data_IF_123910521613
#
_entry.id   IF_123910521613
#
_cell.length_a   1.000
_cell.length_b   1.000
_cell.length_c   1.000
_cell.angle_alpha   90.00
_cell.angle_beta   90.00
_cell.angle_gamma   90.00
#
_symmetry.space_group_name_H-M   'P 1'
#
loop_
_entity.id
_entity.type
_entity.pdbx_description
1 polymer ?
#
# COMPACT_ATOMS: atom_id res chain seq x y z
N UNK A 1 -11.90 -54.59 -31.79
CA UNK A 1 -12.61 -54.35 -33.09
C UNK A 1 -12.87 -52.51 -32.75
N UNK A 2 -12.22 -52.27 -33.80
CA UNK A 2 -12.35 -51.56 -34.41
C UNK A 2 -12.85 -49.95 -33.96
N UNK A 3 -12.22 -49.20 -33.72
CA UNK A 3 -11.95 -48.06 -35.05
C UNK A 3 -12.23 -46.57 -35.45
N UNK A 4 -11.20 -45.92 -35.34
CA UNK A 4 -10.99 -44.17 -36.22
C UNK A 4 -12.35 -43.33 -36.58
N UNK A 5 -12.42 -42.69 -36.57
CA UNK A 5 -11.84 -41.24 -36.95
C UNK A 5 -11.97 -39.78 -36.45
N UNK A 6 -11.22 -39.03 -35.70
CA UNK A 6 -10.97 -38.01 -37.08
C UNK A 6 -11.25 -37.06 -37.75
N UNK A 7 -11.75 -35.52 -37.20
CA UNK A 7 -11.41 -34.36 -37.85
C UNK A 7 -11.61 -33.62 -37.14
N UNK A 8 -10.69 -32.54 -36.66
CA UNK A 8 -9.83 -31.22 -37.29
C UNK A 8 -11.16 -30.32 -37.37
N UNK A 9 -11.03 -29.54 -37.48
CA UNK A 9 -11.42 -28.33 -37.70
C UNK A 9 -10.82 -26.67 -36.61
N UNK A 10 -9.84 -26.26 -37.27
CA UNK A 10 -8.95 -24.83 -37.11
C UNK A 10 -10.36 -23.77 -37.37
N UNK A 11 -9.91 -23.04 -36.86
CA UNK A 11 -10.27 -21.61 -36.81
C UNK A 11 -10.93 -20.98 -35.66
N UNK A 12 -10.66 -19.86 -34.41
CA UNK A 12 -10.42 -18.64 -35.00
C UNK A 12 -9.73 -18.11 -33.72
N UNK A 13 -8.28 -17.16 -34.36
CA UNK A 13 -7.74 -16.40 -33.32
C UNK A 13 -8.45 -15.05 -33.71
N UNK A 14 -8.83 -14.19 -33.09
CA UNK A 14 -8.92 -12.71 -33.65
C UNK A 14 -9.18 -11.62 -31.57
N UNK A 15 -8.32 -11.46 -31.88
CA UNK A 15 -7.84 -9.88 -31.04
C UNK A 15 -8.79 -9.63 -29.57
N UNK A 16 -8.03 -9.59 -28.92
CA UNK A 16 -8.20 -8.76 -27.72
C UNK A 16 -7.03 -7.97 -27.26
N UNK A 17 -6.16 -7.34 -28.44
CA UNK A 17 -5.38 -6.27 -28.25
C UNK A 17 -5.94 -5.18 -27.97
N UNK A 18 -6.82 -4.58 -27.15
CA UNK A 18 -7.05 -2.96 -27.04
C UNK A 18 -7.42 -2.62 -25.64
N UNK A 19 -6.72 -2.24 -24.57
CA UNK A 19 -7.10 -1.71 -23.62
C UNK A 19 -6.13 -1.07 -22.54
N UNK A 20 -4.81 -1.23 -22.81
CA UNK A 20 -3.91 -0.91 -22.18
C UNK A 20 -3.92 0.89 -22.23
N UNK A 21 -4.51 1.37 -21.71
CA UNK A 21 -4.38 2.86 -21.28
C UNK A 21 -3.21 3.23 -20.41
N UNK A 22 -2.10 3.65 -20.97
CA UNK A 22 -0.89 3.94 -20.08
C UNK A 22 -1.36 5.10 -19.10
N UNK A 23 -1.09 4.65 -18.17
CA UNK A 23 -1.16 5.57 -16.40
C UNK A 23 0.50 6.33 -16.97
N UNK A 24 0.21 7.72 -17.29
CA UNK A 24 1.50 8.75 -18.08
C UNK A 24 1.80 9.26 -16.63
N UNK A 25 2.86 9.09 -15.87
CA UNK A 25 3.36 9.39 -14.72
C UNK A 25 4.20 10.59 -15.37
N UNK A 26 3.22 12.14 -15.09
CA UNK A 26 3.71 13.06 -15.20
C UNK A 26 5.30 13.27 -13.96
N UNK A 27 6.28 13.03 -14.87
CA UNK A 27 7.49 14.16 -14.70
C UNK A 27 8.01 14.27 -13.44
N UNK A 28 8.37 13.67 -12.58
CA UNK A 28 9.46 14.16 -11.57
C UNK A 28 11.32 13.88 -12.51
N UNK A 29 11.71 14.78 -13.31
CA UNK A 29 12.97 14.17 -13.55
C UNK A 29 13.83 14.41 -12.56
N UNK A 30 14.30 12.92 -12.38
CA UNK A 30 16.16 13.04 -11.38
C UNK A 30 15.98 12.39 -10.27
N UNK A 31 15.46 11.25 -10.09
CA UNK A 31 15.80 9.73 -9.54
C UNK A 31 16.21 9.01 -10.08
N UNK A 32 17.04 8.58 -10.46
CA UNK A 32 17.67 6.97 -10.73
C UNK A 32 16.80 6.15 -10.01
N UNK A 33 16.16 5.15 -10.72
CA UNK A 33 15.79 3.99 -9.88
C UNK A 33 16.12 3.29 -9.01
N UNK A 34 16.56 4.26 -7.83
CA UNK A 34 17.04 3.07 -6.59
C UNK A 34 16.13 2.32 -6.21
N UNK A 35 17.18 1.11 -6.05
CA UNK A 35 16.13 0.04 -5.48
C UNK A 35 15.86 0.20 -3.99
N UNK A 36 14.65 -0.21 -3.24
CA UNK A 36 13.80 -0.02 -2.52
C UNK A 36 14.96 -0.37 -1.29
N UNK A 37 15.57 -1.43 -1.47
CA UNK A 37 16.91 -1.53 -0.20
C UNK A 37 17.49 -0.21 -0.18
N UNK A 38 17.69 0.79 -0.90
CA UNK A 38 18.33 1.74 -1.00
C UNK A 38 17.53 2.88 -0.40
N UNK A 39 16.36 3.14 -0.53
CA UNK A 39 15.39 3.86 -0.22
C UNK A 39 15.50 3.28 1.64
N UNK A 40 15.06 2.52 1.63
CA UNK A 40 14.94 2.01 2.80
C UNK A 40 16.17 2.69 4.21
N UNK A 41 17.27 2.05 3.60
CA UNK A 41 18.91 2.73 4.03
C UNK A 41 18.90 4.08 4.37
N UNK A 42 18.36 4.82 3.27
CA UNK A 42 17.98 6.24 3.54
C UNK A 42 17.61 6.73 3.95
N UNK A 43 16.38 5.93 4.25
CA UNK A 43 15.32 6.30 5.22
C UNK A 43 15.31 6.83 6.75
N UNK A 44 14.87 8.14 7.06
CA UNK A 44 15.50 8.34 8.46
C UNK A 44 14.32 8.27 10.16
N UNK A 45 14.43 7.52 10.47
CA UNK A 45 13.64 7.15 11.19
C UNK A 45 12.66 8.00 12.86
N UNK A 46 11.72 8.20 12.64
CA UNK A 46 11.14 8.93 13.79
C UNK A 46 11.20 8.56 15.13
N UNK A 47 11.25 7.75 15.35
CA UNK A 47 11.23 6.96 16.58
C UNK A 47 12.00 5.59 16.84
N UNK A 48 12.41 5.46 18.04
CA UNK A 48 13.05 4.11 18.22
C UNK A 48 12.40 2.45 18.12
N UNK A 49 11.12 2.48 17.31
CA UNK A 49 10.20 1.27 16.79
C UNK A 49 10.97 1.20 15.64
N UNK A 50 10.47 2.78 14.43
CA UNK A 50 11.56 2.15 13.25
C UNK A 50 12.66 2.03 12.98
N UNK A 51 13.73 2.74 14.03
CA UNK A 51 14.91 2.49 13.64
C UNK A 51 15.07 0.73 14.48
N UNK A 52 15.01 0.22 14.79
CA UNK A 52 14.64 -1.02 15.13
C UNK A 52 14.12 -1.85 13.76
N UNK A 53 12.58 -1.69 13.24
CA UNK A 53 11.96 -2.42 12.35
C UNK A 53 12.75 -2.54 11.12
N UNK A 54 13.22 -0.98 10.74
CA UNK A 54 14.46 -0.59 9.74
C UNK A 54 15.30 -1.75 9.32
N UNK A 55 16.38 -1.78 10.81
CA UNK A 55 16.98 -2.55 10.89
C UNK A 55 16.83 -3.95 10.67
N UNK A 56 15.51 -4.93 11.21
CA UNK A 56 14.98 -6.17 10.65
C UNK A 56 15.32 -6.27 9.55
N UNK A 57 14.32 -5.16 8.79
CA UNK A 57 13.78 -4.77 7.05
C UNK A 57 15.22 -5.28 6.32
N UNK A 58 15.75 -4.54 6.53
CA UNK A 58 17.54 -4.82 5.71
C UNK A 58 18.17 -5.65 5.97
N UNK A 59 18.18 -6.39 7.23
CA UNK A 59 18.88 -7.58 7.29
C UNK A 59 18.34 -8.63 6.77
N UNK A 60 16.89 -8.63 6.81
CA UNK A 60 15.88 -10.00 6.16
C UNK A 60 16.39 -9.55 4.71
N UNK A 61 16.07 -8.35 3.58
CA UNK A 61 16.65 -8.29 2.62
C UNK A 61 17.92 -8.68 2.38
N UNK A 62 18.85 -8.65 3.02
CA UNK A 62 19.94 -8.75 2.83
C UNK A 62 20.45 -10.15 2.55
N UNK A 63 19.80 -11.16 3.51
CA UNK A 63 19.41 -12.20 3.66
C UNK A 63 18.69 -13.86 2.93
N UNK A 64 17.49 -13.27 2.89
CA UNK A 64 16.26 -13.77 2.34
C UNK A 64 16.23 -13.29 1.37
N UNK A 65 16.36 -14.33 -0.01
CA UNK A 65 16.22 -14.26 -1.33
C UNK A 65 15.05 -13.96 -2.35
N UNK A 66 14.51 -14.53 -1.32
CA UNK A 66 12.54 -14.63 -1.80
C UNK A 66 11.92 -13.97 -0.94
N UNK A 67 12.17 -12.64 -0.04
CA UNK A 67 11.59 -11.55 0.44
C UNK A 67 10.39 -10.95 -0.27
N UNK A 68 10.31 -10.58 -0.86
CA UNK A 68 9.67 -10.41 -1.80
C UNK A 68 8.40 -11.49 -2.50
N UNK A 69 8.31 -12.19 -1.96
CA UNK A 69 7.33 -13.65 -2.03
C UNK A 69 6.37 -13.60 -0.85
N UNK A 70 5.22 -14.00 -0.57
CA UNK A 70 4.55 -13.63 0.35
C UNK A 70 4.77 -15.28 0.76
N UNK A 71 5.20 -16.50 -0.13
CA UNK A 71 5.39 -17.23 1.21
C UNK A 71 7.15 -17.52 1.72
N UNK A 72 7.45 -16.18 1.73
CA UNK A 72 8.29 -15.98 2.96
C UNK A 72 8.04 -16.08 4.39
N UNK A 73 8.47 -16.68 4.95
CA UNK A 73 7.58 -16.59 6.15
C UNK A 73 8.25 -14.51 7.13
N UNK A 74 9.05 -14.01 6.76
CA UNK A 74 8.81 -12.58 6.34
C UNK A 74 9.38 -12.13 5.08
N UNK A 75 7.88 -11.49 4.43
CA UNK A 75 7.75 -10.43 3.53
C UNK A 75 7.76 -8.84 3.25
N UNK A 76 7.88 -8.83 2.29
CA UNK A 76 7.66 -7.51 1.90
C UNK A 76 5.94 -7.15 1.29
N UNK A 77 5.55 -6.11 2.29
CA UNK A 77 4.02 -5.65 2.36
C UNK A 77 3.93 -4.43 1.82
N UNK A 78 3.37 -3.53 1.75
CA UNK A 78 3.21 -1.97 1.47
C UNK A 78 1.65 -1.32 2.01
N UNK A 79 1.63 -0.32 2.64
CA UNK A 79 0.91 0.73 3.11
C UNK A 79 0.40 1.94 2.46
N UNK A 80 -0.57 2.33 2.33
CA UNK A 80 -0.92 3.71 1.80
C UNK A 80 -1.62 4.21 2.86
N UNK A 81 -1.36 5.32 3.83
CA UNK A 81 -2.19 6.52 4.38
C UNK A 81 -2.57 7.18 3.61
N UNK A 82 -3.60 7.20 3.57
CA UNK A 82 -4.58 8.20 2.31
C UNK A 82 -5.23 9.64 3.51
N UNK A 83 -4.72 10.96 3.02
CA UNK A 83 -5.34 12.04 3.85
C UNK A 83 -6.37 12.96 2.56
N UNK A 84 -7.17 13.51 3.50
CA UNK A 84 -7.66 15.05 2.91
C UNK A 84 -6.65 15.72 2.16
N UNK A 85 -6.82 16.92 1.43
CA UNK A 85 -5.68 18.21 0.98
C UNK A 85 -5.90 18.53 2.65
N UNK A 86 -6.32 18.76 3.18
CA UNK A 86 -5.94 20.27 4.41
C UNK A 86 -5.79 19.08 5.68
N UNK A 87 -6.03 17.23 5.48
CA UNK A 87 -4.87 16.45 6.61
C UNK A 87 -6.35 16.78 7.19
N UNK A 88 -7.52 16.96 7.46
CA UNK A 88 -8.75 16.72 8.16
C UNK A 88 -9.54 15.43 8.42
N UNK A 89 -9.20 14.46 7.22
CA UNK A 89 -9.74 13.11 6.83
C UNK A 89 -8.71 12.11 6.67
N UNK A 90 -9.18 11.26 6.97
CA UNK A 90 -8.42 10.03 6.32
C UNK A 90 -9.01 8.58 6.20
N UNK A 91 -8.61 8.22 4.80
CA UNK A 91 -9.64 6.76 4.05
C UNK A 91 -9.27 5.73 5.02
N UNK A 92 -10.48 4.64 5.45
CA UNK A 92 -10.00 3.72 6.04
C UNK A 92 -11.23 2.82 5.44
N UNK A 93 -10.32 1.00 5.12
CA UNK A 93 -11.42 -0.02 5.01
C UNK A 93 -11.43 -0.77 5.93
N UNK A 94 -12.35 -1.22 6.41
CA UNK A 94 -13.06 -2.29 7.68
C UNK A 94 -12.73 -3.53 6.95
N UNK A 95 -11.75 -4.17 7.46
CA UNK A 95 -10.61 -5.08 6.28
C UNK A 95 -11.32 -7.04 7.06
N UNK A 96 -11.51 -7.52 6.06
CA UNK A 96 -12.66 -8.77 6.88
C UNK A 96 -11.77 -9.71 7.73
N UNK A 97 -10.83 -9.90 7.38
CA UNK A 97 -10.03 -10.58 8.17
C UNK A 97 -9.63 -10.43 9.55
N UNK A 98 -9.61 -9.20 10.01
CA UNK A 98 -8.95 -8.42 11.17
C UNK A 98 -10.41 -7.85 11.80
N UNK A 99 -10.91 -7.88 10.97
CA UNK A 99 -12.58 -7.15 11.79
C UNK A 99 -12.16 -5.67 12.02
N UNK A 100 -11.37 -5.43 12.17
CA UNK A 100 -10.99 -4.00 12.33
C UNK A 100 -11.24 -2.41 11.04
N UNK A 101 -11.07 -1.60 11.50
CA UNK A 101 -11.04 -0.48 10.42
C UNK A 101 -9.34 -0.13 10.52
N UNK A 102 -8.88 -0.22 8.98
CA UNK A 102 -7.35 -0.51 8.77
C UNK A 102 -7.42 1.03 7.89
N UNK A 103 -5.93 1.07 7.55
CA UNK A 103 -5.14 1.97 6.13
C UNK A 103 -5.52 0.75 5.26
N UNK A 104 -5.08 1.48 4.10
CA UNK A 104 -4.79 0.40 2.99
C UNK A 104 -3.58 -0.63 2.36
N UNK A 105 -3.52 -1.97 1.98
CA UNK A 105 -2.07 -2.38 2.10
C UNK A 105 -2.11 -3.68 1.14
N UNK A 106 -0.96 -3.86 0.68
CA UNK A 106 -1.08 -5.32 0.20
C UNK A 106 0.41 -5.91 0.09
N UNK A 107 0.94 -7.08 -0.56
CA UNK A 107 1.80 -7.89 -0.47
C UNK A 107 2.52 -7.50 -2.28
N UNK A 108 3.47 -7.35 -1.31
CA UNK A 108 5.11 -6.99 -3.03
C UNK A 108 4.66 -7.86 -3.88
N UNK A 109 4.15 -9.29 -4.20
CA UNK A 109 3.99 -10.36 -4.67
C UNK A 109 4.87 -10.70 -5.98
N UNK A 110 6.31 -10.19 -5.63
CA UNK A 110 6.99 -10.34 -6.86
C UNK A 110 7.61 -8.66 -7.20
N UNK A 111 6.46 -7.81 -7.29
CA UNK A 111 7.15 -6.23 -7.65
C UNK A 111 8.03 -5.72 -6.38
N UNK A 112 8.75 -5.06 -6.93
CA UNK A 112 9.72 -4.20 -6.04
C UNK A 112 9.72 -2.63 -6.23
N UNK A 113 8.62 -2.04 -7.12
CA UNK A 113 8.17 -0.93 -6.88
C UNK A 113 6.70 -0.76 -5.97
N UNK A 114 6.73 -1.30 -4.87
CA UNK A 114 5.85 -0.86 -3.22
C UNK A 114 5.15 0.52 -3.68
N UNK A 115 5.76 1.73 -3.95
CA UNK A 115 4.53 2.51 -4.08
C UNK A 115 3.64 2.56 -5.36
N UNK A 116 3.98 1.92 -6.50
CA UNK A 116 2.91 1.31 -7.38
C UNK A 116 1.89 0.51 -6.63
N UNK A 117 2.81 -0.58 -5.68
CA UNK A 117 1.79 -1.83 -5.28
C UNK A 117 0.96 -0.53 -4.48
N UNK A 118 0.86 0.20 -3.73
CA UNK A 118 0.37 0.60 -2.70
C UNK A 118 -0.72 1.80 -3.77
N UNK A 119 -0.23 1.93 -4.35
CA UNK A 119 -0.58 2.72 -5.52
C UNK A 119 -2.40 1.93 -5.89
N UNK A 120 -2.00 1.14 -6.80
CA UNK A 120 -2.54 -0.35 -7.20
C UNK A 120 -3.48 -1.09 -5.95
N UNK A 121 -3.24 -1.06 -4.94
CA UNK A 121 -4.25 -1.69 -3.56
C UNK A 121 -5.06 -0.60 -3.65
N UNK A 122 -4.84 0.61 -2.99
CA UNK A 122 -5.81 2.13 -3.10
C UNK A 122 -6.94 2.20 -3.69
N UNK A 123 -6.42 1.82 -5.20
CA UNK A 123 -7.33 1.67 -6.18
C UNK A 123 -8.69 0.64 -6.17
N UNK A 124 -7.81 -0.61 -6.17
CA UNK A 124 -8.31 -2.15 -6.09
C UNK A 124 -9.11 -1.76 -5.14
N UNK A 125 -9.07 -1.74 -3.80
CA UNK A 125 -9.52 -1.79 -2.50
C UNK A 125 -11.01 -1.15 -1.88
N UNK A 126 -10.67 0.75 -2.62
CA UNK A 126 -11.41 1.55 -2.34
C UNK A 126 -11.84 2.62 -3.53
N UNK A 127 -11.36 2.19 -4.78
CA UNK A 127 -11.93 2.69 -6.07
C UNK A 127 -11.36 4.14 -6.01
N UNK A 128 -10.70 4.59 -5.29
CA UNK A 128 -10.12 6.00 -5.36
C UNK A 128 -8.73 6.16 -6.39
N UNK A 129 -8.88 6.30 -7.46
CA UNK A 129 -7.99 6.73 -8.59
C UNK A 129 -7.12 7.55 -9.09
N UNK A 130 -7.48 9.05 -8.41
CA UNK A 130 -6.54 10.08 -8.45
C UNK A 130 -6.06 10.36 -7.24
N UNK A 131 -5.47 9.75 -6.70
CA UNK A 131 -4.76 10.16 -5.38
C UNK A 131 -3.22 10.43 -5.94
N UNK A 132 -2.54 11.16 -5.24
CA UNK A 132 -1.08 11.97 -5.40
C UNK A 132 -0.67 11.29 -4.03
N UNK A 133 0.41 10.54 -4.50
CA UNK A 133 2.15 10.55 -3.52
C UNK A 133 3.08 11.24 -3.30
N UNK A 134 2.78 11.59 -1.52
CA UNK A 134 3.31 12.44 -1.12
C UNK A 134 5.14 12.49 -1.50
N UNK A 135 5.97 13.12 -1.96
CA UNK A 135 7.15 13.01 -1.71
C UNK A 135 8.05 13.62 -0.78
N UNK A 136 8.76 13.31 0.12
CA UNK A 136 9.61 13.84 1.19
C UNK A 136 10.81 14.49 0.12
N UNK A 137 11.49 14.79 0.75
CA UNK A 137 13.15 15.21 0.60
C UNK A 137 13.97 14.04 0.33
N UNK A 138 13.65 13.18 1.28
CA UNK A 138 14.37 11.72 1.67
C UNK A 138 14.07 10.61 1.07
N UNK A 139 12.66 10.96 -0.09
CA UNK A 139 12.23 9.63 -0.37
C UNK A 139 11.07 9.69 -0.41
N UNK A 140 10.11 8.43 -0.63
CA UNK A 140 8.90 8.52 -0.79
C UNK A 140 8.37 7.52 0.54
N UNK A 141 9.32 7.35 1.32
CA UNK A 141 8.70 6.00 2.07
C UNK A 141 8.17 7.45 3.77
N UNK A 142 7.23 6.94 4.05
CA UNK A 142 6.90 7.88 5.12
C UNK A 142 6.90 7.13 6.56
N UNK A 143 6.88 5.81 6.49
CA UNK A 143 7.12 4.90 7.87
C UNK A 143 7.50 3.61 7.25
N UNK A 144 7.83 2.95 8.49
CA UNK A 144 8.33 1.46 8.75
C UNK A 144 8.04 0.45 9.32
N UNK A 145 7.72 -0.52 9.15
CA UNK A 145 7.03 -1.43 10.44
C UNK A 145 7.30 -2.60 9.84
N UNK A 146 7.49 -3.53 11.09
CA UNK A 146 7.18 -5.09 11.24
C UNK A 146 6.36 -5.22 11.75
N UNK A 147 5.44 -5.81 11.26
CA UNK A 147 4.15 -6.37 11.24
C UNK A 147 4.05 -7.73 11.84
N UNK A 148 3.31 -8.28 12.83
CA UNK A 148 3.09 -9.86 13.12
C UNK A 148 1.66 -10.34 12.72
N UNK A 149 1.66 -10.85 11.70
CA UNK A 149 0.27 -11.68 11.50
C UNK A 149 0.00 -12.86 12.14
N UNK A 150 -1.21 -13.02 12.14
CA UNK A 150 -1.56 -14.39 13.47
C UNK A 150 -1.82 -15.28 12.07
N UNK A 151 -1.80 -16.31 12.28
CA UNK A 151 -2.07 -17.91 11.71
C UNK A 151 -4.30 -16.93 11.23
N UNK A 152 -4.43 -17.60 10.40
CA UNK A 152 -5.80 -17.54 9.85
C UNK A 152 -6.20 -18.08 9.07
N UNK A 153 -7.48 -18.64 8.61
CA UNK A 153 -7.93 -18.94 7.30
C UNK A 153 -8.19 -17.86 5.92
N UNK A 154 -7.66 -18.07 5.02
CA UNK A 154 -7.71 -17.29 3.53
C UNK A 154 -8.37 -18.23 2.60
N UNK A 155 -9.48 -17.85 1.94
CA UNK A 155 -10.24 -19.05 1.23
C UNK A 155 -10.53 -20.73 1.59
N UNK A 156 -10.67 -21.05 2.68
CA UNK A 156 -10.69 -22.64 3.20
C UNK A 156 -9.28 -22.91 3.54
N UNK A 157 -8.29 -22.01 3.55
CA UNK A 157 -6.85 -22.58 3.45
C UNK A 157 -6.16 -22.17 4.56
N UNK A 158 -5.68 -22.50 5.43
CA UNK A 158 -4.66 -22.45 6.68
C UNK A 158 -3.41 -21.59 6.07
N UNK A 159 -3.19 -19.97 6.85
CA UNK A 159 -2.23 -19.56 6.47
C UNK A 159 -1.19 -19.26 8.09
N UNK A 160 -0.52 -19.87 7.97
CA UNK A 160 0.77 -19.89 9.21
C UNK A 160 0.86 -18.07 9.60
N UNK A 161 1.19 -17.77 10.92
CA UNK A 161 1.62 -16.87 11.64
C UNK A 161 3.05 -16.62 10.64
N UNK A 162 3.30 -15.08 10.48
CA UNK A 162 4.59 -14.58 9.57
C UNK A 162 4.35 -13.11 9.75
N UNK A 163 5.44 -12.33 9.11
CA UNK A 163 5.60 -11.53 9.30
C UNK A 163 5.76 -10.40 7.94
N UNK A 164 4.93 -9.54 8.23
CA UNK A 164 4.89 -8.19 6.95
C UNK A 164 5.82 -7.29 7.35
N UNK A 165 6.86 -7.52 6.10
CA UNK A 165 8.03 -6.05 6.60
C UNK A 165 7.33 -4.89 5.50
N UNK A 166 7.11 -3.98 6.38
CA UNK A 166 5.98 -3.32 5.28
C UNK A 166 6.49 -1.76 5.06
N UNK A 167 6.53 -1.04 4.23
CA UNK A 167 6.60 0.20 4.29
C UNK A 167 5.29 0.91 3.63
N UNK A 168 5.31 2.00 4.73
CA UNK A 168 4.28 2.63 4.44
C UNK A 168 4.65 4.34 3.74
N UNK A 169 3.49 4.35 2.48
CA UNK A 169 3.80 5.76 2.10
C UNK A 169 2.53 6.51 2.42
N UNK A 170 2.27 7.70 2.04
CA UNK A 170 1.33 9.07 2.06
C UNK A 170 0.96 9.70 1.20
N UNK A 171 -0.19 9.72 0.76
CA UNK A 171 -1.05 10.28 -0.39
C UNK A 171 -1.64 10.94 -0.25
N UNK A 172 -2.67 11.66 -1.00
CA UNK A 172 -3.29 13.01 -0.76
C UNK A 172 -4.48 12.55 -1.66
N UNK A 173 -5.84 12.86 -1.49
CA UNK A 173 -6.82 11.98 -1.86
C UNK A 173 -8.00 12.85 -2.07
N UNK A 174 -8.74 12.94 -2.71
CA UNK A 174 -10.06 14.18 -2.34
C UNK A 174 -11.80 13.13 -2.15
N UNK A 175 -11.72 13.64 -0.66
CA UNK A 175 -13.00 12.99 -0.34
C UNK A 175 -14.13 13.13 -1.27
N UNK A 176 -14.31 13.83 -2.03
CA UNK A 176 -15.76 13.86 -2.80
C UNK A 176 -15.23 12.75 -3.88
N UNK A 177 -14.48 11.93 -4.13
CA UNK A 177 -14.82 10.99 -5.45
C UNK A 177 -14.85 9.88 -4.73
N UNK A 178 -15.38 8.92 -5.95
CA UNK A 178 -16.79 7.97 -4.86
C UNK A 178 -15.76 6.93 -4.86
N UNK A 179 -15.86 5.96 -3.56
CA UNK A 179 -15.39 5.43 -2.90
C UNK A 179 -16.07 3.95 -2.98
N UNK A 180 -16.07 2.95 -3.08
CA UNK A 180 -16.77 1.15 -3.26
C UNK A 180 -15.81 0.47 -1.91
N UNK A 181 -16.19 -0.47 -2.18
CA UNK A 181 -15.64 -1.52 -1.50
C UNK A 181 -15.06 -2.61 -2.24
N UNK A 182 -13.99 -3.33 -1.91
CA UNK A 182 -14.15 -5.06 -2.48
C UNK A 182 -14.44 -6.25 -1.70
N UNK A 183 -15.57 -6.73 -2.11
CA UNK A 183 -16.00 -7.01 -1.08
C UNK A 183 -15.17 -8.54 -0.57
N UNK A 184 -14.47 -9.30 -0.97
CA UNK A 184 -13.40 -10.52 -0.85
C UNK A 184 -12.05 -10.29 0.03
N UNK A 185 -12.27 -8.38 0.41
CA UNK A 185 -11.11 -8.13 0.84
C UNK A 185 -11.52 -7.36 2.14
N UNK A 186 -12.83 -5.93 2.18
CA UNK A 186 -13.07 -5.32 2.67
C UNK A 186 -14.64 -5.19 2.98
N UNK A 187 -15.15 -4.86 3.83
CA UNK A 187 -16.48 -4.61 3.81
C UNK A 187 -17.12 -3.04 3.88
N UNK A 188 -16.35 -1.91 4.32
CA UNK A 188 -16.40 -0.82 4.69
C UNK A 188 -15.10 0.50 3.93
N UNK A 189 -15.80 0.85 3.14
CA UNK A 189 -14.73 2.09 3.12
C UNK A 189 -15.39 3.57 3.30
N UNK A 190 -14.50 4.48 4.14
CA UNK A 190 -15.25 5.84 4.16
C UNK A 190 -13.85 6.06 4.70
N UNK A 191 -14.44 7.95 4.86
CA UNK A 191 -13.35 9.19 5.10
C UNK A 191 -13.76 8.90 6.87
N UNK A 192 -12.50 9.66 7.84
CA UNK A 192 -13.32 9.31 8.64
C UNK A 192 -12.34 10.88 8.99
N UNK A 193 -12.72 11.54 10.24
CA UNK A 193 -11.85 12.76 11.25
C UNK A 193 -10.42 11.64 11.74
N UNK A 194 -9.46 12.38 10.98
CA UNK A 194 -7.70 11.56 11.27
C UNK A 194 -7.84 11.01 12.40
N UNK A 195 -8.30 12.03 13.42
CA UNK A 195 -7.61 11.87 15.06
C UNK A 195 -8.56 10.51 15.04
N UNK A 196 -9.73 10.38 14.90
CA UNK A 196 -10.47 8.98 15.15
C UNK A 196 -10.21 7.92 14.36
N UNK A 197 -9.30 8.08 13.53
CA UNK A 197 -8.82 6.30 13.30
C UNK A 197 -8.15 5.92 14.10
N UNK A 198 -7.59 6.42 15.13
CA UNK A 198 -7.11 5.56 16.28
C UNK A 198 -8.00 4.74 16.95
N UNK A 199 -9.38 5.32 17.07
CA UNK A 199 -10.26 4.60 17.83
C UNK A 199 -11.31 4.07 17.19
N UNK A 200 -11.18 3.79 15.68
CA UNK A 200 -11.69 2.82 15.11
C UNK A 200 -11.01 1.61 14.94
N UNK A 201 -9.77 1.39 15.01
CA UNK A 201 -9.05 0.59 15.01
C UNK A 201 -9.46 -0.53 16.12
N UNK A 202 -9.25 -1.82 15.65
CA UNK A 202 -9.53 -2.68 17.56
C UNK A 202 -7.94 -2.96 17.87
N UNK A 203 -7.05 -2.98 16.55
CA UNK A 203 -5.44 -3.32 17.46
C UNK A 203 -4.34 -2.95 18.38
N UNK A 204 -4.56 -2.76 19.56
CA UNK A 204 -4.22 -1.89 20.73
C UNK A 204 -2.89 -1.71 19.69
N UNK A 205 -1.49 -2.73 19.41
CA UNK A 205 -0.55 -2.33 18.69
C UNK A 205 -0.44 -1.55 17.47
N UNK A 206 -1.49 -1.73 16.39
CA UNK A 206 -1.33 -0.60 15.50
C UNK A 206 -1.95 0.77 16.25
N UNK A 207 -2.83 1.16 16.80
CA UNK A 207 -3.56 1.87 17.41
C UNK A 207 -2.26 2.99 17.93
N UNK A 208 -1.53 2.42 18.73
CA UNK A 208 -0.59 3.16 19.72
C UNK A 208 0.70 3.23 19.26
N UNK A 209 0.96 2.52 18.35
CA UNK A 209 2.37 2.47 18.09
C UNK A 209 2.52 2.73 16.37
N UNK A 210 1.52 2.69 15.91
CA UNK A 210 1.56 3.02 14.10
C UNK A 210 0.56 4.19 13.79
N UNK A 211 -0.85 4.15 13.89
CA UNK A 211 -1.47 5.10 13.62
C UNK A 211 -1.31 6.12 14.57
N UNK A 212 -0.96 7.04 15.52
CA UNK A 212 -0.35 7.64 16.64
C UNK A 212 0.38 8.28 15.96
N UNK A 213 1.71 7.48 15.39
CA UNK A 213 2.68 7.94 14.50
C UNK A 213 2.66 8.37 13.32
N UNK A 214 1.73 8.00 12.64
CA UNK A 214 1.17 8.39 10.93
C UNK A 214 0.91 9.89 11.62
N UNK A 215 0.06 9.97 12.06
CA UNK A 215 -1.06 11.29 12.14
C UNK A 215 0.27 12.48 13.24
N UNK A 216 0.70 11.68 14.30
CA UNK A 216 1.57 13.20 15.03
C UNK A 216 2.60 13.45 13.60
N UNK A 217 3.15 12.55 12.68
CA UNK A 217 4.01 12.82 11.26
C UNK A 217 3.65 14.49 10.50
N UNK A 218 2.23 13.83 10.55
CA UNK A 218 0.96 15.10 9.66
C UNK A 218 1.73 16.67 9.97
N UNK A 219 1.62 16.38 11.25
CA UNK A 219 2.21 18.00 11.87
C UNK A 219 3.54 18.41 11.65
N UNK A 220 4.08 17.44 11.18
CA UNK A 220 5.52 17.51 10.83
C UNK A 220 5.49 18.90 9.19
N UNK A 221 6.40 19.75 9.59
CA UNK A 221 6.65 21.34 8.54
C UNK A 221 7.09 20.64 7.28
N UNK A 222 7.95 19.60 7.17
CA UNK A 222 7.90 19.21 5.69
C UNK A 222 7.16 18.32 5.24
N UNK A 223 6.62 17.81 6.06
CA UNK A 223 4.95 16.81 5.46
C UNK A 223 4.15 17.82 4.76
N UNK A 224 3.76 18.93 5.51
CA UNK A 224 2.75 19.43 5.83
C UNK A 224 2.47 20.48 3.78
N UNK A 225 4.23 20.90 3.91
CA UNK A 225 4.67 21.62 2.96
C UNK A 225 4.58 21.13 1.56
N UNK A 226 4.82 19.72 1.80
CA UNK A 226 4.53 18.31 0.58
C UNK A 226 3.28 18.20 0.48
N UNK A 227 2.41 18.18 1.17
CA UNK A 227 0.93 18.28 1.15
C UNK A 227 0.34 19.12 0.19
N UNK A 228 0.43 20.51 0.73
CA UNK A 228 -0.04 21.67 0.32
C UNK A 228 0.52 21.88 -1.56
N UNK A 229 2.13 21.71 -1.49
CA UNK A 229 2.27 21.54 -2.79
C UNK A 229 1.47 20.91 -3.65
N UNK A 230 1.00 19.80 -3.14
CA UNK A 230 -0.03 19.08 -4.23
C UNK A 230 -1.21 19.02 -4.27
N UNK A 231 -1.97 19.90 -3.44
CA UNK A 231 -3.19 20.46 -3.56
C UNK A 231 -2.86 21.72 -3.96
N UNK A 232 -1.89 22.68 -4.08
CA UNK A 232 -1.68 23.85 -5.16
C UNK A 232 -1.62 23.53 -6.56
N UNK A 233 -1.78 22.69 -6.88
CA UNK A 233 -0.88 22.31 -8.23
C UNK A 233 -2.50 21.93 -8.76
N UNK A 234 -3.84 21.67 -8.38
CA UNK A 234 -5.27 21.57 -8.62
C UNK A 234 -6.14 22.60 -9.20
N UNK A 235 -5.27 24.20 -9.01
CA UNK A 235 -5.80 25.31 -9.18
C UNK A 235 -5.45 26.05 -10.50
N UNK A 236 -4.27 25.40 -11.20
CA UNK A 236 -3.96 25.33 -12.70
C UNK A 236 -5.18 24.66 -13.94
N UNK A 237 -6.16 24.73 -13.63
CA UNK A 237 -6.93 24.58 -15.03
C UNK A 237 -8.13 24.91 -15.30
#
# INVERSE_FOLDING_TARGET
>A
MSALRQRAGAREKSDERRGRAALQSDGGKGRDNMAIEDDIAAYEPANEQEEIDKQVILSVLGTCGNAFSREALAHMACSIWVVSPDCAQTLLVFHNIYGSWSWIGGHADGDRDLAAVALRELQEETGVSHARMVTLPAGNIYSLEVLTVDGHEKRGKYVGSHLHLNVTYLAVASPDEPIRIKPDENSGVKWVPTEDAIALSTEPWIRERIYRKLIDKLDDPVVRAAIEEIGSQKTIR
#
